data_IF_346366240044
#
_entry.id   IF_346366240044
#
_cell.length_a   1.000
_cell.length_b   1.000
_cell.length_c   1.000
_cell.angle_alpha   90.00
_cell.angle_beta   90.00
_cell.angle_gamma   90.00
#
_symmetry.space_group_name_H-M   'P 1'
#
loop_
_entity.id
_entity.type
_entity.pdbx_description
1 polymer ?
#
# COMPACT_ATOMS: atom_id res chain seq x y z
N UNK A 1 3.75 -47.95 -54.96
CA UNK A 1 3.92 -47.78 -53.28
C UNK A 1 3.64 -46.59 -53.07
N UNK A 2 2.63 -45.99 -52.31
CA UNK A 2 2.35 -44.64 -51.40
C UNK A 2 2.63 -44.57 -50.17
N UNK A 3 3.79 -43.85 -50.16
CA UNK A 3 4.28 -43.30 -48.91
C UNK A 3 3.60 -42.60 -47.97
N UNK A 4 2.50 -42.83 -47.12
CA UNK A 4 1.39 -42.16 -45.82
C UNK A 4 2.41 -41.57 -45.16
N UNK A 5 2.98 -40.19 -45.04
CA UNK A 5 3.43 -39.87 -44.50
C UNK A 5 2.42 -38.64 -43.46
N UNK A 6 2.57 -39.74 -42.16
CA UNK A 6 2.04 -39.03 -41.32
C UNK A 6 2.50 -37.47 -40.83
N UNK A 7 1.72 -36.66 -40.90
CA UNK A 7 1.54 -35.59 -40.45
C UNK A 7 1.20 -35.29 -38.75
N UNK A 8 2.17 -35.81 -38.05
CA UNK A 8 2.11 -35.84 -37.12
C UNK A 8 1.63 -34.22 -36.28
N UNK A 9 0.89 -33.44 -36.59
CA UNK A 9 0.47 -32.17 -35.49
C UNK A 9 0.76 -32.55 -34.42
N UNK A 10 1.49 -32.74 -33.63
CA UNK A 10 1.64 -32.34 -32.32
C UNK A 10 0.82 -30.76 -32.14
N UNK A 11 -0.09 -30.99 -32.02
CA UNK A 11 -0.74 -29.28 -31.33
C UNK A 11 -0.34 -29.25 -29.88
N UNK A 12 0.77 -28.88 -29.88
CA UNK A 12 1.25 -28.18 -28.60
C UNK A 12 0.41 -26.96 -28.13
N UNK A 13 -0.89 -28.20 -27.84
CA UNK A 13 -1.41 -26.63 -27.24
C UNK A 13 -0.72 -26.68 -25.73
N UNK A 14 0.10 -25.90 -25.39
CA UNK A 14 0.59 -25.28 -24.03
C UNK A 14 -0.79 -25.15 -23.35
N UNK A 15 -0.88 -25.99 -22.65
CA UNK A 15 -1.66 -25.74 -21.24
C UNK A 15 -1.11 -25.04 -20.27
N UNK A 16 -1.29 -23.54 -20.92
CA UNK A 16 -0.76 -22.14 -19.96
C UNK A 16 -2.31 -22.70 -19.07
N UNK A 17 -1.70 -23.27 -17.79
CA UNK A 17 -2.57 -23.41 -16.62
C UNK A 17 -2.74 -21.92 -16.05
N UNK A 18 -4.15 -21.68 -16.77
CA UNK A 18 -4.79 -20.54 -16.46
C UNK A 18 -4.40 -19.63 -14.89
N UNK A 19 -3.00 -18.76 -14.54
CA UNK A 19 -3.01 -18.11 -13.70
C UNK A 19 -4.17 -18.17 -12.35
N UNK A 20 -4.12 -18.97 -11.37
CA UNK A 20 -5.18 -18.95 -10.72
C UNK A 20 -4.88 -17.50 -9.95
N UNK A 21 -5.94 -16.80 -10.56
CA UNK A 21 -6.58 -15.53 -9.74
C UNK A 21 -6.86 -15.74 -8.21
N UNK A 22 -6.30 -16.07 -7.85
CA UNK A 22 -6.56 -15.85 -5.70
C UNK A 22 -6.88 -14.50 -5.56
N UNK A 23 -7.83 -14.33 -6.03
CA UNK A 23 -9.07 -12.88 -5.56
C UNK A 23 -8.96 -12.58 -3.91
N UNK A 24 -8.21 -11.74 -3.97
CA UNK A 24 -7.90 -11.42 -1.82
C UNK A 24 -9.56 -11.47 -1.68
N UNK A 25 -10.08 -12.46 -1.09
CA UNK A 25 -11.45 -12.25 -1.04
C UNK A 25 -12.17 -11.47 -0.04
N UNK A 26 -11.33 -11.08 0.87
CA UNK A 26 -10.92 -10.38 2.39
C UNK A 26 -10.06 -9.01 2.71
N UNK A 27 -10.24 -7.91 1.92
CA UNK A 27 -9.51 -6.95 2.79
C UNK A 27 -10.00 -6.28 4.35
N UNK A 28 -9.83 -7.19 5.05
CA UNK A 28 -10.49 -6.34 6.71
C UNK A 28 -9.21 -5.32 6.74
N UNK A 29 -9.36 -4.53 6.02
CA UNK A 29 -8.17 -2.96 6.24
C UNK A 29 -8.97 -1.65 6.70
N UNK A 30 -8.67 -1.86 8.16
CA UNK A 30 -9.02 -0.51 8.57
C UNK A 30 -8.29 0.72 9.15
N UNK A 31 -8.07 1.50 7.98
CA UNK A 31 -7.56 2.84 8.44
C UNK A 31 -7.90 3.65 9.71
N UNK A 32 -7.07 4.34 10.28
CA UNK A 32 -7.20 4.97 11.22
C UNK A 32 -7.26 6.59 10.58
N UNK A 33 -8.12 7.11 10.55
CA UNK A 33 -8.25 8.16 10.06
C UNK A 33 -8.63 9.42 11.22
N UNK A 34 -8.08 9.30 12.07
CA UNK A 34 -8.72 10.12 13.24
C UNK A 34 -7.05 10.16 14.01
N UNK A 35 -6.93 11.34 14.58
CA UNK A 35 -5.47 11.54 14.62
C UNK A 35 -5.13 10.71 16.29
N UNK A 36 -4.12 9.58 16.24
CA UNK A 36 -3.66 8.51 17.19
C UNK A 36 -3.41 9.38 18.51
N UNK A 37 -3.39 9.17 19.57
CA UNK A 37 -2.13 9.40 20.49
C UNK A 37 -1.13 8.71 20.66
N UNK A 38 -0.08 8.96 20.58
CA UNK A 38 1.22 8.51 20.82
C UNK A 38 1.29 7.03 21.74
N UNK A 39 0.75 7.76 22.88
CA UNK A 39 0.41 6.41 24.09
C UNK A 39 -0.38 5.64 23.57
N UNK A 40 -1.15 5.56 22.69
CA UNK A 40 -2.13 4.30 22.34
C UNK A 40 -2.10 3.41 20.69
N UNK A 41 -0.61 4.21 20.37
CA UNK A 41 -0.33 3.33 19.14
C UNK A 41 -0.08 1.99 19.30
N UNK A 42 0.44 1.72 20.26
CA UNK A 42 0.86 0.44 21.05
C UNK A 42 -0.81 -0.64 21.07
N UNK A 43 -1.51 -0.17 21.59
CA UNK A 43 -2.64 -1.13 22.04
C UNK A 43 -3.89 -1.03 20.66
N UNK A 44 -3.11 0.10 19.77
CA UNK A 44 -4.25 0.41 18.27
C UNK A 44 -3.71 -0.66 17.66
N UNK A 45 -2.44 -1.00 17.32
CA UNK A 45 -1.64 -2.35 16.71
C UNK A 45 -1.94 -3.31 17.30
N UNK A 46 -2.08 -3.42 18.51
CA UNK A 46 -2.25 -4.78 18.92
C UNK A 46 -3.55 -5.58 18.67
N UNK A 47 -4.56 -4.43 18.48
CA UNK A 47 -6.05 -5.20 17.87
C UNK A 47 -6.43 -5.05 16.58
N UNK A 48 -4.88 -4.92 15.93
CA UNK A 48 -4.69 -5.03 14.40
C UNK A 48 -3.73 -6.27 14.18
N UNK A 49 -3.72 -7.28 15.21
CA UNK A 49 -2.41 -8.24 15.50
C UNK A 49 -1.00 -8.04 15.09
N UNK A 50 -0.75 -6.60 14.98
CA UNK A 50 0.57 -5.99 14.64
C UNK A 50 1.42 -6.43 15.94
N UNK A 51 2.75 -6.74 15.07
CA UNK A 51 3.77 -7.19 16.00
C UNK A 51 5.21 -6.21 15.66
N UNK A 52 5.12 -5.01 17.03
CA UNK A 52 6.20 -3.94 16.95
C UNK A 52 7.73 -4.62 16.45
N UNK A 53 8.20 -3.84 15.82
CA UNK A 53 9.89 -3.98 14.82
C UNK A 53 10.48 -2.97 15.59
N UNK A 54 11.61 -3.22 16.74
CA UNK A 54 12.83 -2.46 17.10
C UNK A 54 13.87 -2.44 16.11
N UNK A 55 14.21 -1.62 15.58
CA UNK A 55 15.12 -1.11 14.96
C UNK A 55 15.23 0.10 14.43
N UNK A 56 16.87 0.96 14.91
CA UNK A 56 16.96 2.00 14.91
C UNK A 56 17.14 2.46 13.00
N UNK A 57 16.35 3.35 12.73
CA UNK A 57 16.32 4.25 10.86
C UNK A 57 17.03 5.68 11.12
N UNK A 58 17.43 5.79 9.96
CA UNK A 58 17.97 7.10 9.36
C UNK A 58 16.94 7.54 8.73
N UNK A 59 16.35 9.02 9.10
CA UNK A 59 14.97 9.15 8.85
C UNK A 59 15.03 10.47 7.83
N UNK A 60 15.28 10.25 6.53
CA UNK A 60 14.21 11.02 5.80
C UNK A 60 13.14 10.83 5.08
N UNK A 61 12.36 11.90 5.35
CA UNK A 61 11.03 12.47 4.65
C UNK A 61 10.88 13.56 3.17
N UNK A 62 10.32 13.00 2.22
CA UNK A 62 10.91 13.93 1.07
C UNK A 62 9.14 15.34 1.41
N UNK A 63 10.09 16.19 1.07
CA UNK A 63 9.61 17.58 1.39
C UNK A 63 8.29 17.60 0.31
N UNK A 64 7.77 16.99 -0.72
CA UNK A 64 6.86 16.54 -1.60
C UNK A 64 5.99 15.98 -0.68
N UNK A 65 5.71 15.36 0.68
CA UNK A 65 4.77 14.85 0.85
C UNK A 65 4.29 15.51 2.73
N UNK A 66 5.79 16.16 3.12
CA UNK A 66 5.82 16.47 4.12
C UNK A 66 6.44 17.75 3.94
N UNK A 67 5.52 19.11 3.62
CA UNK A 67 6.44 20.52 3.48
C UNK A 67 7.09 20.63 4.92
N UNK A 68 8.36 21.20 4.83
CA UNK A 68 9.30 21.53 5.53
C UNK A 68 9.55 20.63 6.63
N UNK A 69 9.60 19.12 6.07
CA UNK A 69 10.23 18.11 6.88
C UNK A 69 11.59 18.37 7.50
N UNK A 70 12.11 18.83 6.70
CA UNK A 70 13.62 19.92 7.37
C UNK A 70 13.96 20.57 8.25
N UNK A 71 12.92 20.97 8.60
CA UNK A 71 12.86 21.74 9.74
C UNK A 71 12.14 21.20 11.10
N UNK A 72 11.96 20.23 10.65
CA UNK A 72 11.42 19.42 12.00
C UNK A 72 12.09 18.51 12.60
N UNK A 73 12.57 18.16 13.77
CA UNK A 73 13.20 17.42 14.30
C UNK A 73 12.27 15.94 14.25
N UNK A 74 12.50 14.74 13.78
CA UNK A 74 11.89 13.76 14.00
C UNK A 74 12.26 12.97 15.23
N UNK A 75 11.07 12.13 16.04
CA UNK A 75 12.13 10.78 16.99
C UNK A 75 11.97 9.84 16.09
N UNK A 76 12.12 8.82 16.67
CA UNK A 76 12.55 7.44 15.92
C UNK A 76 11.06 6.54 15.69
N UNK A 77 10.80 5.87 14.66
CA UNK A 77 9.73 5.67 13.95
C UNK A 77 8.92 4.69 15.05
N UNK A 78 8.02 4.42 15.19
CA UNK A 78 7.26 3.27 15.66
C UNK A 78 6.72 2.17 14.96
N UNK A 79 7.45 1.17 14.46
CA UNK A 79 7.16 0.60 13.18
C UNK A 79 6.34 -0.70 13.67
N UNK A 80 5.38 -1.65 12.96
CA UNK A 80 4.95 -2.41 13.32
C UNK A 80 4.13 -3.79 12.23
N UNK A 81 4.28 -4.92 12.02
CA UNK A 81 4.66 -5.75 11.07
C UNK A 81 3.01 -6.15 11.14
N UNK A 82 2.03 -6.41 10.27
CA UNK A 82 0.80 -6.62 10.48
C UNK A 82 0.88 -8.17 9.65
N UNK A 83 0.88 -9.06 9.67
CA UNK A 83 0.82 -10.95 9.03
C UNK A 83 -0.68 -10.83 9.11
N UNK A 84 -1.51 -10.91 7.67
CA UNK A 84 -2.66 -11.54 7.23
C UNK A 84 -2.53 -12.82 6.46
N UNK A 85 -3.39 -13.25 6.09
CA UNK A 85 -3.40 -14.57 5.52
C UNK A 85 -2.42 -14.56 4.15
N UNK A 86 -2.66 -13.19 3.41
CA UNK A 86 -2.82 -13.12 2.20
C UNK A 86 -1.62 -12.20 1.94
N UNK A 87 -0.91 -11.71 2.93
CA UNK A 87 -0.32 -10.03 3.07
C UNK A 87 0.41 -9.76 3.82
N UNK A 88 1.73 -9.26 4.22
CA UNK A 88 2.68 -8.74 5.52
C UNK A 88 2.40 -7.05 4.90
N UNK A 89 1.69 -6.63 5.76
CA UNK A 89 1.61 -5.06 5.88
C UNK A 89 3.02 -4.52 6.87
N UNK A 90 3.43 -3.12 6.63
CA UNK A 90 4.52 -2.69 7.53
C UNK A 90 3.94 -1.57 7.88
N UNK A 91 3.28 -0.68 8.87
CA UNK A 91 2.80 0.17 9.65
C UNK A 91 4.23 1.14 10.34
N UNK A 92 4.18 1.88 10.15
CA UNK A 92 5.56 3.22 10.49
C UNK A 92 4.93 4.23 10.70
N UNK A 93 4.84 5.10 12.34
CA UNK A 93 4.43 6.09 12.55
C UNK A 93 5.53 6.84 12.87
N UNK A 94 5.33 7.87 12.08
CA UNK A 94 6.51 9.30 12.29
C UNK A 94 5.84 10.05 13.14
N UNK A 95 6.75 10.72 14.02
CA UNK A 95 6.37 12.03 15.40
C UNK A 95 7.38 13.10 14.64
N UNK A 96 6.54 14.12 14.93
CA UNK A 96 7.61 15.36 15.22
C UNK A 96 7.44 15.92 16.47
N UNK A 97 8.33 16.18 17.16
CA UNK A 97 8.63 16.45 18.69
C UNK A 97 7.77 17.10 18.91
N UNK A 98 7.23 18.04 18.62
CA UNK A 98 6.18 19.58 18.61
C UNK A 98 5.11 19.19 17.76
N UNK A 99 4.43 18.86 16.99
CA UNK A 99 2.92 19.18 16.02
C UNK A 99 2.61 18.52 15.52
N UNK A 100 2.80 17.56 14.93
CA UNK A 100 2.08 16.43 13.87
C UNK A 100 2.83 15.15 14.04
N UNK A 101 1.83 13.95 13.94
CA UNK A 101 1.73 12.62 14.01
C UNK A 101 1.48 12.49 12.18
N UNK A 102 2.44 11.37 11.73
CA UNK A 102 2.28 10.93 10.77
C UNK A 102 2.38 9.24 10.42
N UNK A 103 1.10 9.13 9.92
CA UNK A 103 1.26 7.33 9.75
C UNK A 103 1.65 6.98 8.43
N UNK A 104 2.47 6.51 8.38
CA UNK A 104 2.71 5.81 6.96
C UNK A 104 2.14 4.54 6.71
N UNK A 105 1.41 3.75 5.86
CA UNK A 105 1.16 2.58 5.91
C UNK A 105 2.12 2.16 4.70
N UNK A 106 3.25 0.96 4.64
CA UNK A 106 3.64 0.57 3.73
C UNK A 106 3.20 -1.12 3.71
N UNK A 107 3.01 -1.16 2.02
CA UNK A 107 2.15 -2.68 1.85
C UNK A 107 3.60 -2.81 1.02
N UNK A 108 4.08 -4.54 2.09
CA UNK A 108 5.48 -5.24 1.22
C UNK A 108 5.17 -5.84 0.37
N UNK A 109 5.05 -5.51 -0.47
CA UNK A 109 5.58 -6.50 -1.92
C UNK A 109 6.41 -7.43 -1.40
N UNK A 110 6.37 -8.90 -2.03
CA UNK A 110 7.20 -10.61 -1.97
C UNK A 110 6.25 -11.74 -1.39
N UNK A 111 4.87 -11.58 -1.32
CA UNK A 111 4.23 -13.06 -0.74
C UNK A 111 2.98 -13.31 -2.03
N UNK A 112 3.22 -12.64 -2.93
CA UNK A 112 2.03 -12.92 -3.64
C UNK A 112 2.46 -14.24 -4.18
N UNK A 113 1.48 -15.03 -4.29
CA UNK A 113 1.53 -16.40 -4.97
C UNK A 113 1.17 -15.74 -6.88
N UNK A 114 1.31 -16.87 -7.34
CA UNK A 114 1.13 -16.32 -8.78
C UNK A 114 -0.89 -16.06 -9.51
N UNK A 115 -0.79 -14.88 -9.31
CA UNK A 115 -1.91 -14.26 -9.75
C UNK A 115 -2.62 -13.51 -8.72
N UNK A 116 -2.20 -12.89 -7.83
CA UNK A 116 -2.77 -11.94 -6.48
C UNK A 116 -2.43 -10.81 -7.05
N UNK A 117 -3.45 -9.82 -6.68
CA UNK A 117 -3.02 -8.65 -7.33
C UNK A 117 -3.30 -6.86 -6.62
N UNK A 118 -2.27 -6.40 -6.44
CA UNK A 118 -2.62 -5.10 -5.61
C UNK A 118 -3.52 -3.93 -6.18
N UNK A 119 -3.25 -4.12 -7.34
CA UNK A 119 -4.44 -3.37 -8.22
C UNK A 119 -5.62 -3.37 -7.62
N UNK A 120 -6.21 -4.32 -7.23
CA UNK A 120 -7.47 -4.65 -6.46
C UNK A 120 -7.67 -3.87 -4.87
N UNK A 121 -6.78 -4.52 -4.23
CA UNK A 121 -6.49 -3.70 -3.32
C UNK A 121 -6.62 -1.71 -3.28
N UNK A 122 -5.67 -1.42 -4.10
CA UNK A 122 -5.75 -0.16 -4.84
C UNK A 122 -7.20 0.62 -4.81
N UNK A 123 -7.78 0.25 -5.87
CA UNK A 123 -9.16 0.00 -6.22
C UNK A 123 -9.60 -0.29 -4.98
N UNK A 124 -9.88 -0.76 -3.91
CA UNK A 124 -11.01 -0.62 -2.53
C UNK A 124 -10.51 0.01 -1.78
N UNK A 125 -8.82 0.44 -1.57
CA UNK A 125 -8.75 1.78 -1.45
C UNK A 125 -9.47 3.01 -1.30
N UNK A 126 -8.94 3.01 -2.73
CA UNK A 126 -9.75 4.51 -3.63
C UNK A 126 -11.23 4.62 -3.28
N UNK A 127 -12.24 3.32 -3.25
CA UNK A 127 -13.30 3.40 -2.69
C UNK A 127 -13.81 4.34 -1.28
N UNK A 128 -12.91 2.88 -0.58
CA UNK A 128 -13.14 3.14 1.13
C UNK A 128 -12.29 5.16 1.27
N UNK A 129 -11.61 5.38 0.96
CA UNK A 129 -11.54 7.21 1.00
C UNK A 129 -12.51 8.05 0.28
N UNK A 130 -12.42 7.82 -1.15
CA UNK A 130 -13.94 8.29 -1.44
C UNK A 130 -15.15 8.68 -0.66
N UNK A 131 -15.56 7.32 0.17
CA UNK A 131 -16.69 7.02 0.72
C UNK A 131 -16.53 7.95 1.67
N UNK A 132 -15.36 7.28 2.54
CA UNK A 132 -14.96 8.66 4.13
C UNK A 132 -15.35 9.94 3.49
N UNK A 133 -14.34 10.18 2.58
CA UNK A 133 -14.65 11.82 2.67
C UNK A 133 -15.84 12.50 1.98
N UNK A 134 -16.50 11.16 1.22
CA UNK A 134 -18.11 12.20 0.49
C UNK A 134 -17.80 13.64 -0.17
N UNK A 135 -17.07 14.38 -1.00
CA UNK A 135 -17.02 15.48 -1.20
C UNK A 135 -16.33 16.53 -0.24
N UNK A 136 -15.92 16.07 1.23
CA UNK A 136 -15.50 17.27 1.84
C UNK A 136 -13.67 17.42 1.49
N UNK A 137 -13.16 16.37 0.70
CA UNK A 137 -11.51 15.97 0.54
C UNK A 137 -11.66 17.32 -0.90
N UNK A 138 -10.37 17.47 -1.49
CA UNK A 138 -10.00 17.99 -2.58
C UNK A 138 -9.07 17.09 -2.93
N UNK A 139 -10.10 16.01 -4.54
CA UNK A 139 -9.32 14.85 -4.94
C UNK A 139 -8.78 14.92 -6.37
N UNK A 140 -6.98 14.55 -6.22
CA UNK A 140 -6.64 14.92 -7.49
C UNK A 140 -5.72 13.41 -7.37
N UNK A 141 -6.10 13.16 -9.12
CA UNK A 141 -5.29 11.44 -9.42
C UNK A 141 -4.14 12.25 -10.50
N UNK A 142 -2.82 11.29 -10.29
CA UNK A 142 -2.22 11.73 -11.51
C UNK A 142 -1.45 10.60 -11.93
N UNK A 143 -1.50 10.22 -13.27
CA UNK A 143 -0.23 9.49 -13.65
C UNK A 143 1.03 9.63 -14.09
N UNK A 144 1.88 9.13 -13.58
CA UNK A 144 3.32 9.48 -14.01
C UNK A 144 3.94 8.31 -15.47
N UNK A 145 3.71 8.45 -16.56
CA UNK A 145 3.41 7.54 -17.66
C UNK A 145 4.91 6.59 -17.85
N UNK A 146 6.48 7.39 -17.33
CA UNK A 146 7.61 7.14 -17.48
C UNK A 146 7.89 6.54 -16.58
N UNK A 147 6.73 6.13 -15.44
CA UNK A 147 7.21 5.62 -13.90
C UNK A 147 6.30 4.92 -13.59
N UNK A 148 5.29 4.47 -15.38
CA UNK A 148 4.26 3.33 -14.45
C UNK A 148 3.85 3.63 -13.04
N UNK A 149 3.50 4.70 -12.35
CA UNK A 149 3.16 5.13 -10.89
C UNK A 149 1.80 5.76 -11.06
N UNK A 150 1.03 5.35 -10.51
CA UNK A 150 -0.36 6.31 -10.22
C UNK A 150 -0.57 6.35 -9.14
N UNK A 151 -0.80 8.35 -8.77
CA UNK A 151 -1.28 8.58 -7.49
C UNK A 151 -2.32 8.90 -7.29
N UNK A 152 -3.13 8.97 -6.31
CA UNK A 152 -4.46 9.65 -5.91
C UNK A 152 -4.45 10.44 -4.44
N UNK A 153 -4.86 11.37 -4.08
CA UNK A 153 -4.22 12.05 -3.05
C UNK A 153 -6.33 12.92 -2.37
N UNK A 154 -6.19 12.80 -1.17
CA UNK A 154 -7.65 13.26 -0.94
C UNK A 154 -6.71 14.51 0.45
N UNK A 155 -7.42 15.61 0.20
CA UNK A 155 -7.02 16.26 1.10
C UNK A 155 -8.33 16.87 2.09
N UNK A 156 -8.15 17.55 2.74
CA UNK A 156 -9.07 18.53 3.68
C UNK A 156 -8.20 19.09 4.89
N UNK A 157 -8.84 20.31 5.74
CA UNK A 157 -8.17 20.97 6.76
C UNK A 157 -7.49 20.13 7.68
N UNK A 158 -7.84 18.57 7.97
CA UNK A 158 -7.42 18.24 9.30
C UNK A 158 -6.30 16.73 8.65
N UNK A 159 -6.92 16.91 7.52
CA UNK A 159 -6.00 15.45 6.65
C UNK A 159 -5.54 15.50 5.49
N UNK A 160 -4.14 14.66 4.90
CA UNK A 160 -3.89 14.74 3.83
C UNK A 160 -3.29 13.28 3.43
N UNK A 161 -4.07 12.45 2.95
CA UNK A 161 -4.14 11.34 2.27
C UNK A 161 -3.40 11.20 0.69
N UNK A 162 -2.10 10.36 0.36
CA UNK A 162 -1.38 9.67 -0.52
C UNK A 162 -1.69 9.07 -0.34
N UNK A 163 -2.34 7.82 -1.94
CA UNK A 163 -1.97 6.58 -2.12
C UNK A 163 -1.50 5.72 -3.72
N UNK A 164 -0.42 5.50 -3.33
CA UNK A 164 0.30 4.75 -4.28
C UNK A 164 0.33 3.86 -5.14
N UNK A 165 0.31 3.12 -6.28
CA UNK A 165 0.88 2.38 -6.82
C UNK A 165 1.64 2.47 -7.93
N UNK A 166 2.79 1.32 -8.15
CA UNK A 166 3.98 0.77 -9.07
C UNK A 166 3.63 -0.50 -9.10
N UNK A 167 3.25 -0.89 -11.00
CA UNK A 167 2.57 -1.67 -11.66
C UNK A 167 3.71 -2.27 -12.34
N UNK A 168 4.85 -1.68 -12.36
CA UNK A 168 6.59 -1.85 -13.47
C UNK A 168 6.75 -3.11 -13.76
N UNK A 169 6.98 -3.97 -12.90
CA UNK A 169 6.83 -5.85 -13.13
C UNK A 169 6.60 -6.63 -11.71
N UNK A 170 6.13 -7.49 -11.60
CA UNK A 170 5.86 -8.24 -10.30
C UNK A 170 6.63 -8.15 -9.36
N UNK A 171 7.21 -7.67 -8.20
CA UNK A 171 5.63 -7.77 -7.76
C UNK A 171 4.94 -6.24 -7.58
N UNK A 172 3.89 -6.53 -8.02
CA UNK A 172 3.11 -4.76 -7.65
C UNK A 172 3.20 -4.25 -6.44
N UNK A 173 3.14 -3.13 -6.25
CA UNK A 173 3.55 -2.24 -4.87
C UNK A 173 2.37 -1.14 -4.55
N UNK A 174 1.53 -0.81 -3.54
CA UNK A 174 0.85 -0.16 -2.86
C UNK A 174 1.66 0.35 -1.54
N UNK A 175 1.51 1.81 -1.74
CA UNK A 175 1.73 2.88 -0.28
C UNK A 175 0.50 3.75 0.27
N UNK A 176 -0.15 4.08 1.43
CA UNK A 176 -0.64 4.80 1.91
C UNK A 176 -0.21 5.99 2.84
N UNK A 177 -0.26 7.10 2.55
CA UNK A 177 0.46 7.95 3.41
C UNK A 177 -0.92 8.83 3.94
N UNK A 178 -0.64 9.13 5.44
CA UNK A 178 -1.91 9.52 6.19
C UNK A 178 -1.35 10.90 6.78
N UNK A 179 -1.00 11.74 6.58
CA UNK A 179 -0.82 12.66 7.23
C UNK A 179 -1.56 13.98 7.77
N UNK A 180 -1.77 13.93 9.32
CA UNK A 180 -2.45 14.87 10.01
C UNK A 180 -2.37 16.36 10.17
N UNK A 181 -2.81 17.08 9.74
CA UNK A 181 -2.46 18.68 9.91
C UNK A 181 -2.43 18.64 11.51
#
# INVERSE_FOLDING_TARGET
MKIYVYLLIVICIACQKPAKHIYITKYNFSYTLIRPNIRTIDSLELQQSGIRIYKPFDINLSDSYFPNSKKYKFAQPLLYLRKNENMNTVVSYFFTEKDSIVRLVEYAWNTMKDGDSISELYKYNEEYFNQYFKNQAKHKSEVHPGWKQKMTTWENDSINIFHFILSHDEPERTRVIIRFK
#
